data_IF_325566157737
#
_entry.id   IF_325566157737
#
_cell.length_a   1.000
_cell.length_b   1.000
_cell.length_c   1.000
_cell.angle_alpha   90.00
_cell.angle_beta   90.00
_cell.angle_gamma   90.00
#
_symmetry.space_group_name_H-M   'P 1'
#
loop_
_entity.id
_entity.type
_entity.pdbx_description
1 polymer ?
#
# COMPACT_ATOMS: atom_id res chain seq x y z
N UNK A 1 4.29 12.58 -18.16
CA UNK A 1 3.23 12.73 -17.35
C UNK A 1 4.01 13.21 -15.64
N UNK A 2 2.98 13.76 -14.84
CA UNK A 2 3.68 14.57 -13.99
C UNK A 2 3.52 13.60 -12.60
N UNK A 3 4.62 13.09 -11.66
CA UNK A 3 4.42 12.44 -10.90
C UNK A 3 4.27 13.58 -9.62
N UNK A 4 3.65 13.02 -8.90
CA UNK A 4 3.40 13.75 -8.11
C UNK A 4 4.02 12.42 -6.41
N UNK A 5 4.79 13.87 -6.16
CA UNK A 5 5.86 13.34 -4.35
C UNK A 5 4.97 12.84 -3.58
N UNK A 6 4.69 11.61 -3.34
CA UNK A 6 4.25 10.87 -2.75
C UNK A 6 5.01 9.98 -1.60
N UNK A 7 4.95 9.57 -0.77
CA UNK A 7 5.45 9.39 0.70
C UNK A 7 4.40 7.95 0.78
N UNK A 8 4.75 6.09 0.77
CA UNK A 8 4.04 5.75 1.93
C UNK A 8 4.69 5.31 3.39
N UNK A 9 4.58 5.33 4.28
CA UNK A 9 4.25 4.40 5.33
C UNK A 9 3.96 2.71 5.06
N UNK A 10 4.64 2.01 5.21
CA UNK A 10 3.86 0.64 5.44
C UNK A 10 4.13 0.01 6.52
N UNK A 11 3.25 -0.26 7.57
CA UNK A 11 3.22 -1.24 8.47
C UNK A 11 2.39 -3.01 7.95
N UNK A 12 2.72 -3.60 8.26
CA UNK A 12 2.44 -5.46 7.78
C UNK A 12 2.42 -6.16 8.43
N UNK A 13 1.58 -6.55 9.78
CA UNK A 13 1.47 -7.80 10.64
C UNK A 13 0.84 -9.22 10.17
N UNK A 14 1.87 -10.14 9.46
CA UNK A 14 1.73 -11.33 9.23
C UNK A 14 0.87 -11.98 10.02
N UNK A 15 1.34 -11.79 11.28
CA UNK A 15 0.77 -13.10 12.11
C UNK A 15 -0.98 -12.62 12.75
N UNK A 16 -0.83 -11.14 12.78
CA UNK A 16 -2.21 -10.84 13.01
C UNK A 16 -3.48 -10.77 11.57
N UNK A 17 -2.13 -10.81 10.27
CA UNK A 17 -3.52 -10.62 9.05
C UNK A 17 -3.52 -9.27 9.20
N UNK A 18 -2.59 -8.62 9.40
CA UNK A 18 -3.54 -7.32 9.39
C UNK A 18 -2.18 -6.11 8.50
N UNK A 19 -2.43 -4.76 7.96
CA UNK A 19 -1.65 -4.18 7.14
C UNK A 19 -2.29 -2.72 7.78
N UNK A 20 -1.31 -1.70 7.65
CA UNK A 20 -1.73 -0.26 8.18
C UNK A 20 -0.77 0.61 6.38
N UNK A 21 -1.28 1.42 5.78
CA UNK A 21 -0.69 1.88 4.87
C UNK A 21 -1.42 3.40 5.22
N UNK A 22 -0.44 3.87 5.19
CA UNK A 22 -0.26 5.87 5.33
C UNK A 22 0.41 6.49 3.90
N UNK A 23 -0.47 7.18 3.00
CA UNK A 23 0.00 7.35 1.88
C UNK A 23 0.16 9.22 2.51
N UNK A 24 1.10 9.87 2.08
CA UNK A 24 0.71 11.13 1.89
C UNK A 24 1.60 11.93 0.54
N UNK A 25 0.99 12.73 0.35
CA UNK A 25 0.61 12.92 -1.16
C UNK A 25 1.24 14.84 -1.00
N UNK A 26 2.10 15.08 -2.35
CA UNK A 26 1.96 16.78 -1.86
C UNK A 26 0.99 16.87 -2.91
N UNK A 27 -0.05 17.50 -3.11
CA UNK A 27 -0.55 18.44 -4.05
C UNK A 27 -0.24 19.67 -4.27
N UNK A 28 0.78 19.92 -6.09
CA UNK A 28 0.35 21.58 -5.74
C UNK A 28 -0.99 22.57 -5.82
N UNK A 29 -0.49 23.46 -5.14
CA UNK A 29 -1.59 24.50 -4.60
C UNK A 29 -2.88 24.15 -3.48
N UNK A 30 -2.88 22.48 -2.99
CA UNK A 30 -3.45 21.94 -2.07
C UNK A 30 -2.76 21.82 -0.82
N UNK A 31 -1.84 21.87 -0.79
CA UNK A 31 -0.72 21.33 0.20
C UNK A 31 -0.88 19.76 0.63
N UNK A 32 -0.22 19.61 1.20
CA UNK A 32 0.10 17.42 1.86
C UNK A 32 -1.18 17.62 1.91
N UNK A 33 -2.19 16.39 1.42
CA UNK A 33 -2.55 15.38 1.67
C UNK A 33 -2.47 14.17 2.27
N UNK A 34 -3.15 13.57 3.49
CA UNK A 34 -2.55 12.23 4.35
C UNK A 34 -4.49 11.36 3.54
N UNK A 35 -3.93 9.97 3.42
CA UNK A 35 -5.02 9.20 3.20
C UNK A 35 -4.13 7.26 4.26
N UNK A 36 -5.36 7.28 5.08
CA UNK A 36 -4.96 6.11 5.61
C UNK A 36 -5.80 4.56 5.11
N UNK A 37 -5.05 3.76 4.76
CA UNK A 37 -5.61 2.56 4.39
C UNK A 37 -5.28 1.32 5.66
N UNK A 38 -6.44 0.56 6.69
CA UNK A 38 -6.15 -0.40 7.29
C UNK A 38 -7.17 -1.52 6.75
N UNK A 39 -5.89 -2.95 6.63
CA UNK A 39 -6.42 -3.82 6.39
C UNK A 39 -6.52 -5.02 7.33
N UNK A 40 -7.76 -5.55 7.75
CA UNK A 40 -7.92 -6.01 8.99
C UNK A 40 -8.32 -7.60 7.68
N UNK A 41 -7.36 -8.57 7.44
CA UNK A 41 -7.83 -9.66 7.47
C UNK A 41 -8.41 -10.79 7.65
N UNK A 42 -8.40 -10.86 9.20
CA UNK A 42 -9.00 -11.51 9.84
C UNK A 42 -10.40 -11.08 10.39
N UNK A 43 -11.15 -10.28 10.37
CA UNK A 43 -12.25 -9.82 10.27
C UNK A 43 -12.90 -9.36 8.84
N UNK A 44 -11.84 -9.58 7.55
CA UNK A 44 -11.94 -9.06 6.29
C UNK A 44 -12.88 -7.80 5.82
N UNK A 45 -12.41 -6.90 6.49
CA UNK A 45 -12.46 -5.11 6.56
C UNK A 45 -11.41 -4.53 5.84
N UNK A 46 -11.80 -3.53 4.91
CA UNK A 46 -10.65 -2.59 4.60
C UNK A 46 -11.19 -1.60 5.37
N UNK A 47 -10.63 -0.27 5.86
CA UNK A 47 -10.86 0.93 6.26
C UNK A 47 -9.78 2.04 5.85
N UNK A 48 -10.60 2.99 5.44
CA UNK A 48 -9.99 4.24 4.60
C UNK A 48 -10.05 5.06 5.39
N UNK A 49 -9.61 6.29 5.57
CA UNK A 49 -10.17 7.48 6.24
C UNK A 49 -8.80 8.50 5.06
N UNK A 50 -9.73 9.20 4.35
CA UNK A 50 -9.24 10.85 4.02
C UNK A 50 -8.86 11.73 5.02
N UNK A 51 -7.30 12.17 5.54
CA UNK A 51 -7.63 13.31 6.64
C UNK A 51 -8.34 14.55 5.52
N UNK A 52 -8.32 15.23 4.29
CA UNK A 52 -8.49 16.37 3.87
C UNK A 52 -10.02 16.16 3.81
N UNK A 53 -10.66 15.55 3.97
CA UNK A 53 -12.19 15.65 4.04
C UNK A 53 -12.60 14.95 5.34
N UNK A 54 -11.92 14.26 6.39
CA UNK A 54 -12.22 13.83 7.35
C UNK A 54 -13.19 12.65 7.20
N UNK A 55 -13.40 11.98 5.92
CA UNK A 55 -14.30 10.73 5.56
C UNK A 55 -13.64 9.47 5.87
N UNK A 56 -14.26 8.68 6.03
CA UNK A 56 -14.26 7.22 6.48
C UNK A 56 -15.28 6.30 5.62
N UNK A 57 -14.27 5.37 4.99
CA UNK A 57 -14.88 4.57 4.20
C UNK A 57 -14.69 3.06 4.50
N UNK A 58 -15.64 1.88 4.74
CA UNK A 58 -15.36 0.62 5.27
C UNK A 58 -16.18 0.14 4.07
N UNK A 59 -14.81 -0.97 3.36
CA UNK A 59 -15.09 -2.40 2.25
C UNK A 59 -14.95 -3.41 2.65
N UNK A 60 -15.48 -4.23 2.57
CA UNK A 60 -15.79 -5.74 2.82
C UNK A 60 -14.19 -6.63 2.02
N UNK A 61 -13.39 -7.06 2.25
CA UNK A 61 -12.26 -7.85 2.00
C UNK A 61 -12.76 -9.40 1.41
N UNK A 62 -12.61 -9.68 0.40
CA UNK A 62 -13.20 -10.66 0.04
C UNK A 62 -12.35 -11.92 1.01
N UNK A 63 -13.38 -13.53 1.01
CA UNK A 63 -13.13 -14.14 1.99
C UNK A 63 -11.56 -15.29 1.91
N UNK A 64 -11.05 -15.10 0.32
CA UNK A 64 -9.93 -15.43 0.29
C UNK A 64 -8.57 -14.27 0.34
N UNK A 65 -8.63 -13.60 1.03
CA UNK A 65 -8.18 -12.09 1.57
C UNK A 65 -7.17 -12.70 2.40
N UNK A 66 -5.94 -12.89 2.54
CA UNK A 66 -5.21 -13.60 3.03
C UNK A 66 -3.61 -12.87 3.17
N UNK A 67 -3.11 -11.43 3.79
CA UNK A 67 -1.97 -11.14 3.86
C UNK A 67 -0.69 -11.92 4.81
N UNK A 68 -0.97 -12.76 5.45
CA UNK A 68 0.22 -13.27 5.45
C UNK A 68 0.06 -14.66 4.62
N UNK A 69 -0.45 -15.03 3.84
CA UNK A 69 -0.30 -15.82 2.59
C UNK A 69 0.35 -15.35 1.94
N UNK A 70 0.08 -14.05 1.29
CA UNK A 70 0.36 -13.14 0.38
C UNK A 70 1.89 -13.07 0.34
N UNK A 71 2.61 -12.60 2.25
CA UNK A 71 3.65 -12.27 2.30
C UNK A 71 4.63 -13.74 1.76
N UNK A 72 3.99 -15.02 2.56
CA UNK A 72 4.46 -16.08 2.32
C UNK A 72 4.86 -16.72 0.72
N UNK A 73 3.73 -16.04 -0.46
CA UNK A 73 4.56 -16.71 -1.38
C UNK A 73 5.02 -15.17 -2.23
N UNK A 74 4.95 -14.48 -1.52
CA UNK A 74 6.19 -13.32 -2.21
C UNK A 74 7.47 -13.50 -1.79
N UNK A 75 7.66 -14.00 -0.78
CA UNK A 75 9.28 -14.70 -0.32
C UNK A 75 9.06 -16.22 -0.93
N UNK A 76 8.42 -16.86 -1.07
CA UNK A 76 8.46 -18.44 -1.75
C UNK A 76 9.53 -17.91 -3.32
N UNK A 77 10.45 -18.33 -3.32
CA UNK A 77 11.26 -18.65 -4.98
C UNK A 77 10.48 -19.42 -5.64
N UNK A 78 10.11 -20.59 -5.14
CA UNK A 78 9.06 -21.63 -6.15
C UNK A 78 7.24 -20.66 -6.50
N UNK A 79 6.72 -20.07 -5.76
CA UNK A 79 5.58 -19.85 -5.99
C UNK A 79 5.24 -18.92 -7.41
N UNK A 80 6.10 -18.57 -8.01
CA UNK A 80 6.03 -17.30 -9.06
C UNK A 80 5.74 -16.57 -8.85
N UNK A 81 5.20 -16.08 -7.95
CA UNK A 81 4.38 -15.13 -7.15
C UNK A 81 5.46 -13.56 -7.60
N UNK A 82 6.90 -13.59 -7.23
CA UNK A 82 7.42 -12.19 -7.29
C UNK A 82 8.43 -12.82 -8.17
N UNK A 83 9.27 -12.14 -9.21
CA UNK A 83 9.82 -11.93 -10.60
C UNK A 83 11.02 -11.17 -10.79
N UNK A 84 11.74 -11.48 -10.61
CA UNK A 84 13.39 -10.38 -10.65
C UNK A 84 12.81 -9.68 -12.45
N UNK A 85 12.60 -8.76 -12.32
CA UNK A 85 12.63 -8.25 -13.75
C UNK A 85 14.26 -6.99 -14.42
N UNK A 86 14.75 -6.89 -13.70
CA UNK A 86 16.65 -7.26 -14.16
C UNK A 86 16.49 -5.79 -13.16
N UNK A 87 17.68 -5.09 -13.91
CA UNK A 87 18.01 -3.91 -13.46
C UNK A 87 17.30 -2.86 -14.38
N UNK A 88 16.61 -1.40 -13.82
CA UNK A 88 15.53 -0.43 -14.28
C UNK A 88 16.22 0.62 -13.84
N UNK A 89 16.36 1.42 -14.83
CA UNK A 89 16.52 3.15 -14.61
C UNK A 89 15.05 3.66 -14.28
N UNK A 90 14.45 4.55 -13.62
CA UNK A 90 13.21 4.99 -13.34
C UNK A 90 13.25 6.53 -13.68
N UNK A 91 12.05 6.65 -14.34
CA UNK A 91 12.11 8.03 -14.60
C UNK A 91 11.95 9.42 -13.78
N UNK A 92 11.73 9.15 -12.71
CA UNK A 92 11.68 10.06 -11.28
C UNK A 92 13.18 10.02 -10.67
N UNK A 93 13.88 9.21 -11.06
CA UNK A 93 15.35 9.37 -10.32
C UNK A 93 16.60 9.34 -11.83
N UNK A 94 17.73 9.49 -11.48
CA UNK A 94 18.87 9.49 -12.11
C UNK A 94 19.44 7.73 -11.55
N UNK A 95 18.58 6.88 -10.97
CA UNK A 95 19.44 5.99 -10.30
C UNK A 95 18.94 4.29 -10.87
N UNK A 96 19.91 3.72 -10.72
CA UNK A 96 19.65 2.08 -11.20
C UNK A 96 19.09 1.26 -10.14
N UNK A 97 17.88 0.70 -10.25
CA UNK A 97 17.44 0.21 -9.09
C UNK A 97 17.10 -1.65 -9.75
N UNK A 98 17.44 -2.68 -9.01
CA UNK A 98 16.63 -3.96 -8.76
C UNK A 98 15.56 -4.03 -8.94
N UNK A 99 14.89 -4.52 -9.64
CA UNK A 99 13.34 -4.37 -9.85
C UNK A 99 12.39 -5.56 -10.00
N UNK A 100 11.75 -5.54 -9.10
CA UNK A 100 11.25 -6.89 -8.88
C UNK A 100 9.17 -6.56 -9.13
N UNK A 101 9.10 -7.85 -10.07
CA UNK A 101 7.47 -7.55 -10.14
C UNK A 101 6.97 -8.71 -9.30
N UNK A 102 5.65 -8.07 -8.25
CA UNK A 102 5.26 -9.11 -7.47
C UNK A 102 3.36 -9.32 -7.88
N UNK A 103 3.14 -10.32 -8.20
CA UNK A 103 1.48 -10.61 -8.47
C UNK A 103 0.45 -10.52 -7.59
N UNK A 104 -0.70 -10.18 -7.59
CA UNK A 104 -1.42 -10.29 -6.22
C UNK A 104 -2.82 -10.09 -7.00
N UNK A 105 -3.03 -11.98 -6.87
CA UNK A 105 -4.99 -12.33 -7.00
C UNK A 105 -5.58 -11.43 -7.12
N UNK A 106 -5.97 -10.18 -6.61
CA UNK A 106 -7.36 -9.55 -6.36
C UNK A 106 -6.67 -8.26 -6.70
N UNK A 107 -5.51 -7.85 -6.93
CA UNK A 107 -4.60 -6.27 -6.67
C UNK A 107 -3.64 -5.91 -7.89
N UNK A 108 -3.76 -7.12 -9.00
CA UNK A 108 -2.82 -6.65 -9.84
C UNK A 108 -1.69 -7.05 -10.20
N UNK A 109 -0.78 -6.35 -10.40
CA UNK A 109 0.85 -6.45 -9.92
C UNK A 109 1.84 -5.05 -9.45
N UNK A 110 2.68 -5.13 -8.42
CA UNK A 110 3.60 -4.34 -8.07
C UNK A 110 4.75 -4.64 -8.80
N UNK A 111 5.27 -2.93 -9.21
CA UNK A 111 6.46 -3.18 -9.36
C UNK A 111 7.58 -2.84 -8.04
N UNK A 112 8.27 -3.53 -7.10
CA UNK A 112 9.42 -2.96 -6.13
C UNK A 112 10.42 -2.73 -6.73
N UNK A 113 11.14 -1.65 -6.21
CA UNK A 113 12.54 -0.86 -6.88
C UNK A 113 13.72 -1.02 -5.56
N UNK A 114 14.17 -1.39 -5.82
CA UNK A 114 15.42 -2.07 -4.23
C UNK A 114 16.50 -0.99 -5.18
N UNK A 115 17.51 -0.71 -4.12
CA UNK A 115 18.44 0.29 -4.37
C UNK A 115 19.57 -0.70 -4.53
N UNK A 116 20.65 -0.53 -5.52
CA UNK A 116 21.13 -1.66 -6.15
C UNK A 116 22.64 -1.25 -4.84
N UNK A 117 22.69 -0.02 -4.53
CA UNK A 117 23.81 0.16 -3.23
C UNK A 117 23.55 -0.52 -2.00
N UNK A 118 22.18 -0.35 -2.02
CA UNK A 118 22.18 -0.94 -0.25
C UNK A 118 21.04 -2.08 -0.04
N UNK A 119 20.22 -2.38 -1.60
CA UNK A 119 19.61 -3.50 -1.59
C UNK A 119 18.22 -3.06 -0.56
N UNK A 120 18.08 -1.56 -0.06
CA UNK A 120 16.60 -1.34 0.36
C UNK A 120 15.63 -0.80 -0.73
N UNK A 121 14.54 -1.57 -0.31
CA UNK A 121 13.26 -1.00 -1.31
C UNK A 121 12.52 0.68 -1.10
N UNK A 122 13.28 1.56 -1.69
CA UNK A 122 13.02 2.54 -1.98
C UNK A 122 11.19 2.92 -2.94
N UNK A 123 11.19 2.43 -3.68
CA UNK A 123 10.23 2.51 -4.46
C UNK A 123 8.89 1.45 -4.96
N UNK A 124 7.81 1.85 -4.51
CA UNK A 124 6.54 0.96 -5.13
C UNK A 124 5.73 1.37 -6.20
N UNK A 125 5.77 0.46 -7.53
CA UNK A 125 5.05 1.10 -8.29
C UNK A 125 3.55 0.25 -8.68
N UNK A 126 2.36 0.37 -8.66
CA UNK A 126 1.10 0.03 -8.99
C UNK A 126 1.12 -0.49 -10.58
N UNK A 127 1.38 -1.81 -11.56
CA UNK A 127 1.77 -1.44 -12.53
C UNK A 127 0.35 -0.86 -13.45
N UNK A 128 0.63 -0.32 -14.12
CA UNK A 128 -0.51 0.19 -15.16
C UNK A 128 -1.18 1.64 -14.12
N UNK A 129 -0.92 2.16 -13.71
CA UNK A 129 -0.88 3.43 -12.68
C UNK A 129 0.11 4.45 -12.88
N UNK A 130 -0.39 5.81 -12.26
CA UNK A 130 0.70 6.85 -12.85
C UNK A 130 1.42 6.94 -11.42
N UNK A 131 1.00 6.30 -10.35
CA UNK A 131 1.39 6.34 -9.28
C UNK A 131 2.66 5.90 -8.59
N UNK A 132 3.66 6.09 -8.04
CA UNK A 132 5.02 5.50 -7.52
C UNK A 132 5.12 6.13 -6.07
N UNK A 133 4.79 5.10 -5.05
CA UNK A 133 5.04 5.63 -3.68
C UNK A 133 6.92 5.29 -3.92
N UNK A 134 7.00 6.45 -2.83
CA UNK A 134 8.60 6.67 -1.92
C UNK A 134 8.51 5.60 -0.67
N UNK A 135 9.26 5.23 -0.32
CA UNK A 135 9.48 4.38 1.18
C UNK A 135 10.93 5.08 1.46
N UNK A 136 11.06 6.05 2.19
CA UNK A 136 12.25 6.78 2.51
C UNK A 136 13.35 5.43 3.41
N UNK A 137 12.56 5.01 4.28
CA UNK A 137 12.72 4.26 5.40
C UNK A 137 13.01 2.59 5.20
N UNK A 138 12.61 2.49 3.88
CA UNK A 138 12.32 0.92 3.69
C UNK A 138 11.44 0.48 3.78
N UNK A 139 11.43 -1.13 4.16
CA UNK A 139 10.93 -1.67 4.68
C UNK A 139 11.13 -2.34 6.02
N UNK A 140 10.71 -1.78 7.12
CA UNK A 140 11.36 -1.51 8.55
C UNK A 140 10.51 -2.84 9.20
N UNK A 141 10.80 -3.98 9.04
CA UNK A 141 11.01 -5.28 10.23
C UNK A 141 10.46 -4.92 11.80
N UNK A 142 9.66 -4.64 12.67
CA UNK A 142 8.71 -4.77 13.97
C UNK A 142 8.01 -5.49 14.27
N UNK A 143 8.00 -5.65 15.53
CA UNK A 143 7.21 -6.47 16.30
C UNK A 143 6.18 -5.21 16.55
N UNK A 144 4.55 -5.78 16.28
CA UNK A 144 3.33 -5.30 15.91
C UNK A 144 2.64 -5.79 16.99
N UNK A 145 2.36 -4.31 17.90
CA UNK A 145 1.33 -4.50 19.04
C UNK A 145 0.25 -3.66 18.16
N UNK A 146 -1.04 -4.03 19.04
CA UNK A 146 -2.38 -3.91 18.65
C UNK A 146 -2.75 -2.69 18.74
N UNK A 147 -1.79 -2.10 19.69
CA UNK A 147 -1.88 -0.05 19.36
C UNK A 147 -1.38 0.02 18.46
N UNK A 148 -0.48 -0.39 17.68
CA UNK A 148 0.22 -0.21 16.31
C UNK A 148 -0.90 -0.23 15.36
N UNK A 149 -1.94 -0.79 15.65
CA UNK A 149 -3.32 -0.95 14.38
C UNK A 149 -4.61 -0.28 15.32
N UNK A 150 -4.05 0.24 16.51
CA UNK A 150 -5.36 1.34 17.37
C UNK A 150 -5.13 2.29 16.21
N UNK A 151 -6.64 2.89 15.90
CA UNK A 151 -7.02 3.85 15.11
C UNK A 151 -7.96 4.79 15.49
N UNK A 152 -8.10 6.18 15.83
CA UNK A 152 -9.71 6.72 16.35
C UNK A 152 -10.06 6.67 14.65
N UNK A 153 -10.42 5.04 13.94
CA UNK A 153 -11.04 4.97 13.10
C UNK A 153 -12.50 4.74 12.81
N UNK A 154 -13.14 6.06 13.19
CA UNK A 154 -14.57 6.60 12.88
C UNK A 154 -15.23 5.84 14.31
N UNK A 155 -16.05 6.65 14.81
CA UNK A 155 -16.68 6.27 16.05
C UNK A 155 -17.70 5.62 15.28
N UNK A 156 -18.31 4.07 15.71
CA UNK A 156 -19.70 3.38 15.59
C UNK A 156 -20.45 4.08 16.18
N UNK A 157 -20.89 5.19 15.22
CA UNK A 157 -22.07 5.64 14.88
C UNK A 157 -22.83 5.11 14.21
N UNK A 158 -24.00 4.22 14.71
CA UNK A 158 -24.74 3.52 13.64
C UNK A 158 -24.70 4.00 12.52
N UNK A 159 -24.65 4.07 11.19
CA UNK A 159 -25.51 4.38 9.65
C UNK A 159 -24.50 5.29 9.50
N UNK A 160 -23.25 5.53 9.00
CA UNK A 160 -22.86 6.25 7.87
C UNK A 160 -21.42 5.90 6.91
N UNK A 161 -20.99 4.20 7.59
CA UNK A 161 -20.47 3.66 6.49
C UNK A 161 -20.95 3.82 5.16
N UNK A 162 -20.33 4.53 4.37
CA UNK A 162 -20.92 4.35 2.67
C UNK A 162 -19.78 2.69 2.38
N UNK A 163 -21.02 2.26 2.20
CA UNK A 163 -20.25 0.57 1.79
C UNK A 163 -19.53 1.03 -0.12
N UNK A 164 -18.38 1.25 0.11
CA UNK A 164 -17.99 1.62 -1.68
C UNK A 164 -17.77 0.01 -1.95
N UNK A 165 -18.68 0.20 -3.06
CA UNK A 165 -18.11 -1.81 -3.47
C UNK A 165 -17.03 -2.15 -4.29
N UNK A 166 -16.48 -1.23 -4.54
CA UNK A 166 -15.16 -1.23 -5.51
C UNK A 166 -13.64 -0.94 -5.57
N UNK A 167 -12.88 -1.63 -5.32
CA UNK A 167 -11.62 -1.58 -4.74
C UNK A 167 -11.08 -0.44 -5.72
N UNK A 168 -11.20 -0.24 -7.28
CA UNK A 168 -11.12 0.14 -8.13
C UNK A 168 -10.81 1.94 -7.46
N UNK A 169 -11.50 2.43 -6.66
CA UNK A 169 -11.94 3.87 -5.82
C UNK A 169 -11.02 4.26 -5.27
N UNK A 170 -9.51 4.01 -4.71
CA UNK A 170 -8.20 3.97 -4.94
C UNK A 170 -7.94 4.88 -5.74
N UNK A 171 -7.99 5.01 -7.07
CA UNK A 171 -8.02 5.91 -8.03
C UNK A 171 -9.05 7.23 -8.49
N UNK A 172 -9.80 6.96 -7.64
CA UNK A 172 -10.82 8.12 -7.58
C UNK A 172 -10.46 9.03 -6.33
N UNK A 173 -9.89 8.73 -5.35
CA UNK A 173 -9.59 9.80 -4.23
C UNK A 173 -8.41 10.48 -4.64
N UNK A 174 -7.54 10.11 -6.07
CA UNK A 174 -6.33 10.34 -6.18
C UNK A 174 -6.31 11.41 -7.66
N UNK A 175 -7.78 12.09 -7.88
CA UNK A 175 -8.45 13.08 -8.90
C UNK A 175 -8.61 14.52 -8.09
#
# INVERSE_FOLDING_TARGET
MQFMDTQAQIIGDSDGNRAKITIQTQIPQYGYTEAVTFEDGKNHYVYLKDSASQKCSVERLPPTYNITRFIELAMDKYSGASQYIGKQLVPWTKDLFHAFEVRFDIRGSLILYFSVSTSQLLYIMIKDKPFVYHIPDGLIAKNFKDSDFMFDICPMKDNEYQIIQDLNQFSKFLK
#
